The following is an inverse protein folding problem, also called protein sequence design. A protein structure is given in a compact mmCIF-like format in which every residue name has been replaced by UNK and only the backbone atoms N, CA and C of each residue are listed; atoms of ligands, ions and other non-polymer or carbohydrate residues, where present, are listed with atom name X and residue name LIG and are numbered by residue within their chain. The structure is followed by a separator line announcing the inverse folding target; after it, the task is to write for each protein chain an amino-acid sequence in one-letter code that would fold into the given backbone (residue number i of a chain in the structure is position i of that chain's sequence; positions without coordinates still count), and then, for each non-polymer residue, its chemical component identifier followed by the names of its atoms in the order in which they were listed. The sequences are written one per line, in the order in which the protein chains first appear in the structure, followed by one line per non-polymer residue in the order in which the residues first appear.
data_IF_681864194831
#
_entry.id   IF_681864194831
#
_cell.length_a   1.000
_cell.length_b   1.000
_cell.length_c   1.000
_cell.angle_alpha   90.00
_cell.angle_beta   90.00
_cell.angle_gamma   90.00
#
_symmetry.space_group_name_H-M   'P 1'
#
loop_
_entity.id
_entity.type
_entity.pdbx_description
1 polymer ?
#
# COMPACT_ATOMS: atom_id res chain seq x y z
N UNK A 1 7.81 14.38 -15.81
CA UNK A 1 7.35 13.71 -15.06
C UNK A 1 7.38 13.58 -13.80
N UNK A 2 6.41 14.18 -12.71
CA UNK A 2 6.62 13.82 -11.77
C UNK A 2 6.16 12.28 -11.30
N UNK A 3 7.47 12.47 -10.84
CA UNK A 3 7.57 10.34 -9.87
C UNK A 3 7.07 11.01 -8.66
N UNK A 4 5.59 10.36 -9.00
CA UNK A 4 4.55 10.04 -7.29
C UNK A 4 5.28 9.19 -6.82
N UNK A 5 5.55 8.97 -5.25
CA UNK A 5 6.54 8.06 -4.45
C UNK A 5 4.72 7.24 -3.95
N UNK A 6 4.66 6.23 -3.40
CA UNK A 6 3.70 5.74 -2.51
C UNK A 6 2.95 6.14 -1.14
N UNK A 7 1.90 6.35 -1.03
CA UNK A 7 1.25 7.25 0.11
C UNK A 7 0.95 6.12 1.09
N UNK A 8 1.35 5.61 1.85
CA UNK A 8 1.17 4.54 2.59
C UNK A 8 0.08 4.54 3.39
N UNK A 9 -1.28 4.35 3.67
CA UNK A 9 -1.87 4.35 4.68
C UNK A 9 -2.42 2.56 5.04
N UNK A 10 -2.92 2.73 6.50
CA UNK A 10 -3.19 1.50 7.26
C UNK A 10 -4.96 1.41 6.75
N UNK A 11 -5.09 -0.43 5.83
CA UNK A 11 -6.53 -0.58 5.45
C UNK A 11 -7.81 -0.04 6.81
N UNK A 12 -8.79 0.07 6.33
CA UNK A 12 -9.77 -0.17 7.71
C UNK A 12 -10.31 -1.10 7.82
N UNK A 13 -9.64 -2.48 6.96
CA UNK A 13 -10.19 -3.92 7.47
C UNK A 13 -8.99 -4.31 8.11
N UNK A 14 -8.04 -3.52 8.55
CA UNK A 14 -7.06 -4.15 9.71
C UNK A 14 -7.46 -4.04 11.25
N UNK A 15 -8.35 -3.42 11.46
CA UNK A 15 -8.61 -2.81 12.71
C UNK A 15 -8.84 -4.22 13.71
N UNK A 16 -9.78 -4.82 13.44
CA UNK A 16 -10.05 -5.86 13.80
C UNK A 16 -9.12 -7.60 14.76
N UNK A 17 -7.75 -6.87 15.53
CA UNK A 17 -6.90 -7.59 16.33
C UNK A 17 -5.55 -7.25 15.37
N UNK A 18 -5.11 -6.36 14.59
CA UNK A 18 -3.40 -6.56 14.52
C UNK A 18 -3.24 -6.84 13.07
N UNK A 19 -3.92 -6.96 12.45
CA UNK A 19 -3.57 -7.19 10.75
C UNK A 19 -2.86 -6.13 9.69
N UNK A 20 -1.85 -6.47 9.62
CA UNK A 20 -0.80 -5.92 8.66
C UNK A 20 -0.72 -4.92 8.11
N UNK A 21 -1.94 -4.33 7.34
CA UNK A 21 -1.87 -4.47 5.62
C UNK A 21 -1.82 -2.47 5.55
N UNK A 22 -0.93 -1.99 4.93
CA UNK A 22 -1.01 -0.74 4.41
C UNK A 22 -0.93 -0.72 3.14
N UNK A 23 -1.43 0.30 2.45
CA UNK A 23 -2.44 0.44 0.71
C UNK A 23 -1.55 1.50 0.57
N UNK A 24 -1.18 1.90 -0.89
CA UNK A 24 -0.70 3.10 -2.16
C UNK A 24 -1.48 3.18 -3.08
N UNK A 25 -2.81 3.60 -2.55
CA UNK A 25 -3.63 3.95 -3.49
C UNK A 25 -3.66 4.72 -4.17
N UNK A 26 -2.61 6.07 -4.11
CA UNK A 26 -2.13 7.39 -4.70
C UNK A 26 -1.54 7.01 -6.44
N UNK A 27 -1.39 5.49 -6.29
CA UNK A 27 -0.58 5.18 -7.46
C UNK A 27 -1.75 4.84 -8.78
N UNK A 28 -2.76 4.46 -8.45
CA UNK A 28 -3.57 3.69 -9.21
C UNK A 28 -3.65 4.50 -10.78
N UNK A 29 -4.24 5.88 -10.62
CA UNK A 29 -4.46 6.55 -11.23
C UNK A 29 -3.04 6.95 -12.33
N UNK A 30 -1.75 6.81 -11.72
CA UNK A 30 -0.76 7.40 -12.94
C UNK A 30 -0.25 6.48 -12.93
N UNK A 31 -0.38 5.11 -12.43
CA UNK A 31 0.78 3.64 -12.55
C UNK A 31 -0.31 2.95 -13.10
N UNK A 32 -1.32 2.67 -12.73
CA UNK A 32 -2.29 1.66 -12.84
C UNK A 32 -2.38 0.69 -11.93
N UNK A 33 -1.61 0.61 -10.59
CA UNK A 33 -1.56 -0.35 -9.90
C UNK A 33 -1.25 0.29 -8.45
N UNK A 34 -1.97 -0.75 -7.40
CA UNK A 34 -1.69 -0.89 -5.86
C UNK A 34 -1.37 -1.67 -5.44
N UNK A 35 0.16 -0.95 -4.81
CA UNK A 35 1.15 -1.47 -4.06
C UNK A 35 0.19 -1.86 -2.41
N UNK A 36 0.53 -3.31 -1.97
CA UNK A 36 -0.42 -3.77 -0.39
C UNK A 36 1.19 -4.09 -0.09
N UNK A 37 1.47 -3.72 1.31
CA UNK A 37 2.04 -4.73 2.01
C UNK A 37 1.96 -4.45 3.30
N UNK A 38 3.03 -5.78 3.85
CA UNK A 38 2.86 -5.68 5.86
C UNK A 38 3.56 -4.47 6.40
N UNK A 39 2.49 -4.21 7.30
CA UNK A 39 3.15 -2.69 8.23
C UNK A 39 3.88 -2.88 9.23
N UNK A 40 4.26 -4.16 9.55
CA UNK A 40 4.97 -4.79 10.42
C UNK A 40 6.71 -4.94 9.93
N UNK A 41 6.42 -5.15 8.58
CA UNK A 41 7.33 -4.76 7.73
C UNK A 41 7.74 -4.20 6.64
N UNK A 42 7.70 -2.47 6.75
CA UNK A 42 7.63 -1.44 6.16
C UNK A 42 8.39 -1.60 4.92
N UNK A 43 9.41 -2.00 5.17
CA UNK A 43 10.94 -2.46 4.23
C UNK A 43 10.73 -3.60 3.25
N UNK A 44 9.87 -4.60 3.85
CA UNK A 44 9.89 -5.76 2.74
C UNK A 44 9.26 -5.53 1.81
N UNK A 45 8.82 -6.65 0.71
CA UNK A 45 8.13 -6.73 -0.24
C UNK A 45 7.06 -6.28 -0.63
N UNK A 46 6.33 -5.62 -1.23
CA UNK A 46 5.45 -5.02 -1.71
C UNK A 46 4.51 -5.87 -2.47
N UNK A 47 3.27 -6.58 -2.27
CA UNK A 47 2.31 -6.92 -3.49
C UNK A 47 1.68 -5.68 -4.43
N UNK A 48 1.37 -5.79 -6.04
CA UNK A 48 1.67 -5.19 -6.48
C UNK A 48 -0.19 -5.52 -7.38
N UNK A 49 -0.78 -4.89 -7.25
CA UNK A 49 -2.53 -5.27 -7.35
C UNK A 49 -2.66 -4.34 -8.84
N UNK A 50 -3.43 -4.80 -10.15
CA UNK A 50 -3.82 -4.12 -11.29
C UNK A 50 -5.15 -3.83 -11.06
#
# INVERSE_FOLDING_TARGET
MTTESPRWFKSSYSNNGGQCVEVAANLAASRGVVPVRDSKHPTGPALTLP
#
